data_IF_250332524369
#
_entry.id   IF_250332524369
#
_cell.length_a   1.000
_cell.length_b   1.000
_cell.length_c   1.000
_cell.angle_alpha   90.00
_cell.angle_beta   90.00
_cell.angle_gamma   90.00
#
_symmetry.space_group_name_H-M   'P 1'
#
loop_
_entity.id
_entity.type
_entity.pdbx_description
1 polymer ?
#
# COMPACT_ATOMS: atom_id res chain seq x y z
N UNK A 1 19.36 -0.22 -5.04
CA UNK A 1 18.47 0.79 -4.04
C UNK A 1 18.99 0.73 -2.51
N UNK A 2 19.18 2.03 -1.70
CA UNK A 2 19.75 1.64 -0.29
C UNK A 2 18.20 3.03 0.19
N UNK A 3 17.93 2.85 1.52
CA UNK A 3 16.98 3.81 2.25
C UNK A 3 18.18 4.18 3.79
N UNK A 4 17.69 5.41 3.29
CA UNK A 4 18.67 6.40 4.55
C UNK A 4 18.31 7.13 4.99
N UNK A 5 18.17 7.23 6.60
CA UNK A 5 17.75 8.37 7.64
C UNK A 5 18.50 9.34 7.50
N UNK A 6 18.22 10.79 7.10
CA UNK A 6 18.64 11.57 7.45
C UNK A 6 18.67 12.47 8.45
N UNK A 7 18.18 12.33 9.62
CA UNK A 7 17.64 12.90 11.08
C UNK A 7 17.42 14.07 11.09
N UNK A 8 16.85 14.69 9.65
CA UNK A 8 16.19 15.84 9.83
C UNK A 8 14.33 15.50 9.61
N UNK A 9 14.01 14.34 10.03
CA UNK A 9 12.53 14.04 9.49
C UNK A 9 12.34 14.14 7.92
N UNK A 10 13.20 13.30 7.69
CA UNK A 10 13.63 13.11 6.16
C UNK A 10 14.07 11.54 6.08
N UNK A 11 13.51 10.59 5.31
CA UNK A 11 14.17 9.82 4.35
C UNK A 11 15.08 9.87 3.20
N UNK A 12 16.32 9.68 2.74
CA UNK A 12 16.72 9.25 0.91
C UNK A 12 16.82 8.19 0.71
N UNK A 13 15.68 7.44 -0.48
CA UNK A 13 16.20 6.32 -1.04
C UNK A 13 16.35 6.95 -2.14
N UNK A 14 18.08 5.94 -2.42
CA UNK A 14 19.26 6.51 -3.16
C UNK A 14 19.45 4.79 -4.10
N UNK A 15 20.31 5.63 -4.77
CA UNK A 15 20.75 4.21 -5.57
C UNK A 15 19.67 3.10 -6.61
N UNK A 16 18.56 4.75 -6.87
CA UNK A 16 17.54 3.39 -7.67
C UNK A 16 17.64 3.38 -8.99
N UNK A 17 17.82 2.31 -9.80
CA UNK A 17 18.04 2.22 -11.09
C UNK A 17 16.44 2.88 -11.74
N UNK A 18 16.82 3.17 -12.79
CA UNK A 18 16.34 3.24 -14.16
C UNK A 18 15.13 2.22 -14.04
N UNK A 19 14.90 1.06 -13.75
CA UNK A 19 13.86 0.19 -13.64
C UNK A 19 12.89 0.25 -12.35
N UNK A 20 13.82 0.34 -11.17
CA UNK A 20 12.98 0.57 -10.73
C UNK A 20 12.34 1.91 -10.23
N UNK A 21 13.08 2.83 -10.77
CA UNK A 21 12.02 4.52 -10.91
C UNK A 21 11.20 4.17 -11.74
N UNK A 22 10.92 3.09 -12.68
CA UNK A 22 9.69 3.32 -13.51
C UNK A 22 8.88 2.28 -13.30
N UNK A 23 9.38 1.04 -11.96
CA UNK A 23 8.25 0.49 -11.32
C UNK A 23 7.72 0.94 -10.37
N UNK A 24 8.29 2.02 -9.81
CA UNK A 24 8.00 2.86 -8.71
C UNK A 24 6.57 4.03 -9.14
N UNK A 25 7.33 4.52 -10.72
CA UNK A 25 6.32 5.63 -11.23
C UNK A 25 4.99 5.14 -11.18
N UNK A 26 4.72 3.77 -11.44
CA UNK A 26 3.69 2.81 -11.89
C UNK A 26 2.50 2.62 -10.67
N UNK A 27 3.35 3.02 -9.40
CA UNK A 27 2.57 2.49 -7.97
C UNK A 27 0.85 2.97 -7.82
N UNK A 28 0.73 4.42 -8.21
CA UNK A 28 -0.35 4.49 -7.89
C UNK A 28 -1.14 3.33 -9.05
N UNK A 29 -1.23 3.70 -10.24
CA UNK A 29 -1.99 2.58 -11.59
C UNK A 29 -1.96 1.62 -10.82
N UNK A 30 -0.85 0.93 -10.18
CA UNK A 30 -0.79 -0.39 -9.81
C UNK A 30 -1.62 -0.78 -8.30
N UNK A 31 -1.98 0.13 -7.78
CA UNK A 31 -3.21 -0.06 -6.64
C UNK A 31 -4.65 0.62 -6.71
N UNK A 32 -4.74 0.95 -7.95
CA UNK A 32 -6.24 0.75 -8.38
C UNK A 32 -6.83 -0.30 -8.43
N UNK A 33 -7.78 -0.32 -7.82
CA UNK A 33 -8.68 -2.16 -7.86
C UNK A 33 -10.00 -1.93 -8.69
N UNK A 34 -9.69 -0.96 -9.27
CA UNK A 34 -10.81 -1.22 -10.32
C UNK A 34 -10.76 -2.06 -11.52
N UNK A 35 -11.93 -3.19 -11.48
CA UNK A 35 -12.10 -3.75 -12.60
C UNK A 35 -11.80 -5.10 -11.64
N UNK A 36 -11.29 -5.42 -10.63
CA UNK A 36 -10.58 -6.51 -9.97
C UNK A 36 -11.53 -6.60 -8.40
N UNK A 37 -12.42 -7.39 -8.40
CA UNK A 37 -13.10 -7.40 -7.22
C UNK A 37 -12.30 -7.77 -5.82
N UNK A 38 -12.04 -8.83 -5.73
CA UNK A 38 -11.35 -9.96 -5.09
C UNK A 38 -10.15 -9.04 -4.45
N UNK A 39 -9.26 -7.56 -4.97
CA UNK A 39 -8.91 -6.64 -4.57
C UNK A 39 -9.60 -5.53 -3.84
N UNK A 40 -10.62 -5.13 -4.21
CA UNK A 40 -11.32 -4.54 -3.67
C UNK A 40 -11.93 -5.32 -2.24
N UNK A 41 -12.18 -6.46 -1.89
CA UNK A 41 -12.92 -7.35 -0.81
C UNK A 41 -11.70 -7.33 -0.09
N UNK A 42 -10.43 -7.78 -0.33
CA UNK A 42 -9.52 -7.30 0.61
C UNK A 42 -8.75 -6.28 0.73
N UNK A 43 -9.25 -4.90 0.25
CA UNK A 43 -9.13 -3.79 0.53
C UNK A 43 -10.07 -3.08 1.32
N UNK A 44 -11.24 -3.29 1.04
CA UNK A 44 -12.49 -2.82 2.05
C UNK A 44 -12.65 -4.09 2.25
N UNK A 45 -12.17 -5.10 3.48
CA UNK A 45 -13.12 -6.47 4.13
C UNK A 45 -14.02 -5.99 4.91
N UNK A 46 -15.33 -6.72 4.51
CA UNK A 46 -16.52 -6.94 5.53
C UNK A 46 -16.04 -7.09 7.08
N UNK A 47 -16.88 -6.14 7.92
CA UNK A 47 -16.25 -6.00 9.24
C UNK A 47 -16.86 -7.39 10.10
N UNK A 48 -17.77 -7.91 9.34
CA UNK A 48 -18.00 -9.25 9.79
C UNK A 48 -17.13 -10.70 9.32
N UNK A 49 -16.69 -11.23 10.08
CA UNK A 49 -15.98 -12.40 10.25
C UNK A 49 -16.84 -13.75 9.06
N UNK A 50 -15.85 -14.35 8.77
CA UNK A 50 -16.29 -15.67 8.00
C UNK A 50 -16.95 -16.70 9.17
N UNK A 51 -17.82 -16.74 9.32
CA UNK A 51 -18.68 -17.61 10.69
C UNK A 51 -19.16 -17.11 12.04
N UNK A 52 -19.21 -15.94 11.74
CA UNK A 52 -19.60 -15.02 12.88
C UNK A 52 -21.04 -15.51 13.21
N UNK A 53 -20.93 -16.09 14.67
CA UNK A 53 -22.62 -15.96 14.81
C UNK A 53 -22.96 -14.78 15.76
N UNK A 54 -23.67 -14.60 14.57
CA UNK A 54 -24.63 -13.69 14.63
C UNK A 54 -26.05 -13.47 13.48
N UNK A 55 -27.04 -12.87 14.60
CA UNK A 55 -27.89 -12.81 13.86
C UNK A 55 -28.13 -11.70 12.20
N UNK A 56 -29.14 -12.40 11.47
CA UNK A 56 -28.91 -11.96 10.15
C UNK A 56 -29.18 -10.40 10.52
N UNK A 57 -30.17 -10.13 11.27
CA UNK A 57 -30.32 -8.64 11.07
C UNK A 57 -28.95 -7.30 11.85
N UNK A 58 -28.34 -8.11 13.18
CA UNK A 58 -27.17 -7.52 13.39
C UNK A 58 -26.36 -7.42 12.31
N UNK A 59 -26.51 -8.95 11.47
CA UNK A 59 -25.04 -8.60 9.91
C UNK A 59 -25.44 -7.49 8.79
N UNK A 60 -27.00 -7.23 8.85
CA UNK A 60 -27.34 -6.18 8.06
C UNK A 60 -26.63 -5.10 8.34
N UNK A 61 -27.30 -5.11 9.33
CA UNK A 61 -26.78 -3.49 10.35
C UNK A 61 -25.10 -3.28 10.14
N UNK A 62 -24.58 -4.05 11.00
CA UNK A 62 -22.85 -3.57 10.84
C UNK A 62 -22.76 -3.67 9.05
N UNK A 63 -23.34 -4.02 8.07
CA UNK A 63 -22.77 -3.95 6.90
C UNK A 63 -22.78 -2.98 5.83
N UNK A 64 -24.02 -2.39 6.36
CA UNK A 64 -24.43 -1.33 6.39
C UNK A 64 -23.99 0.15 7.06
N UNK A 65 -23.86 0.26 8.43
CA UNK A 65 -23.02 1.21 8.80
C UNK A 65 -21.77 1.15 8.12
N UNK A 66 -21.18 0.03 7.81
CA UNK A 66 -19.61 -0.05 7.27
C UNK A 66 -20.11 0.62 5.93
N UNK A 67 -20.61 0.23 5.48
CA UNK A 67 -20.67 0.76 3.55
C UNK A 67 -21.12 2.43 3.70
N UNK A 68 -22.04 2.32 4.59
CA UNK A 68 -22.03 4.28 4.73
C UNK A 68 -21.38 4.98 5.86
N UNK A 69 -20.42 4.30 6.55
CA UNK A 69 -19.61 5.70 7.40
C UNK A 69 -17.81 4.97 7.39
N UNK A 70 -18.09 3.86 6.59
CA UNK A 70 -16.10 3.41 7.32
C UNK A 70 -15.50 2.98 5.81
N UNK A 71 -16.41 2.36 5.11
CA UNK A 71 -15.71 2.38 3.93
C UNK A 71 -15.53 3.51 2.80
N UNK A 72 -16.61 4.30 2.97
CA UNK A 72 -16.42 6.06 2.01
C UNK A 72 -14.78 6.49 2.39
N UNK A 73 -14.29 6.52 4.14
CA UNK A 73 -13.33 7.30 4.36
C UNK A 73 -11.85 6.50 4.36
N UNK A 74 -12.25 5.30 4.46
CA UNK A 74 -11.23 4.25 3.91
C UNK A 74 -10.84 4.68 2.52
N UNK A 75 -11.66 4.48 1.69
CA UNK A 75 -11.23 4.93 0.34
C UNK A 75 -10.58 6.57 -0.12
N UNK A 76 -11.42 7.50 0.63
CA UNK A 76 -10.60 8.41 1.01
C UNK A 76 -9.23 8.50 1.31
N UNK A 77 -8.90 7.77 2.42
CA UNK A 77 -7.37 7.57 3.05
C UNK A 77 -6.80 7.08 1.96
N UNK A 78 -7.08 5.73 1.38
CA UNK A 78 -6.22 4.99 0.46
C UNK A 78 -6.13 5.89 -0.89
N UNK A 79 -6.63 6.30 -1.04
CA UNK A 79 -6.29 7.39 -2.73
C UNK A 79 -5.66 8.70 -2.16
N UNK A 80 -6.22 9.41 -0.64
CA UNK A 80 -5.18 10.18 -0.33
C UNK A 80 -3.28 9.89 -0.43
N UNK A 81 -3.18 8.92 0.34
CA UNK A 81 -2.44 7.78 0.26
C UNK A 81 -1.35 7.76 -1.06
N UNK A 82 -1.88 7.50 -2.01
CA UNK A 82 -1.57 7.38 -3.29
C UNK A 82 -1.09 9.11 -4.05
N UNK A 83 -1.98 9.53 -3.85
CA UNK A 83 -1.77 11.02 -4.08
C UNK A 83 -0.37 11.29 -3.01
N UNK A 84 -0.07 11.38 -2.04
CA UNK A 84 1.46 11.79 -1.42
C UNK A 84 2.76 11.35 -2.17
N UNK A 85 1.96 9.76 -2.38
CA UNK A 85 3.08 8.88 -2.93
C UNK A 85 3.69 9.78 -3.99
N UNK A 86 2.53 9.47 -4.66
CA UNK A 86 2.73 10.01 -6.64
C UNK A 86 3.45 11.29 -6.44
N UNK A 87 3.24 12.30 -5.76
CA UNK A 87 3.80 14.12 -5.20
C UNK A 87 5.08 13.60 -5.11
N UNK A 88 5.44 12.64 -4.28
CA UNK A 88 7.23 12.50 -3.24
C UNK A 88 8.04 11.76 -4.65
N UNK A 89 6.95 10.70 -5.41
CA UNK A 89 7.65 10.14 -6.94
C UNK A 89 8.34 11.34 -8.10
N UNK A 90 7.27 12.40 -7.63
CA UNK A 90 7.38 13.11 -9.42
C UNK A 90 8.24 14.29 -8.56
N UNK A 91 8.77 14.48 -7.23
CA UNK A 91 10.00 15.12 -7.00
C UNK A 91 11.72 14.35 -7.09
N UNK A 92 11.28 13.51 -7.52
CA UNK A 92 12.56 12.50 -8.16
C UNK A 92 13.66 13.27 -8.62
N UNK A 93 15.00 13.18 -8.49
CA UNK A 93 16.41 13.58 -9.06
C UNK A 93 17.25 12.73 -9.24
N UNK A 94 17.46 12.56 -10.68
CA UNK A 94 18.27 12.14 -11.24
C UNK A 94 20.00 12.20 -10.54
N UNK A 95 20.74 11.87 -9.90
CA UNK A 95 21.82 11.40 -9.47
C UNK A 95 22.67 10.71 -10.52
N UNK A 96 24.11 11.09 -10.36
CA UNK A 96 25.06 9.91 -10.94
C UNK A 96 26.05 9.33 -9.68
N UNK A 97 25.68 8.12 -10.12
CA UNK A 97 26.90 7.31 -9.22
C UNK A 97 28.04 6.47 -10.17
N UNK A 98 29.16 5.89 -9.79
CA UNK A 98 30.09 5.04 -10.51
C UNK A 98 29.22 3.91 -11.66
N UNK A 99 28.08 3.53 -11.23
CA UNK A 99 27.98 2.64 -12.42
C UNK A 99 26.57 3.25 -13.36
N UNK A 100 26.53 4.82 -12.92
CA UNK A 100 25.47 5.38 -14.43
C UNK A 100 24.76 6.21 -13.44
N UNK A 101 24.05 6.71 -14.43
CA UNK A 101 22.50 7.57 -13.97
C UNK A 101 21.76 6.68 -12.34
N UNK A 102 21.42 7.33 -11.80
CA UNK A 102 20.42 6.74 -10.71
C UNK A 102 19.34 7.43 -10.14
N UNK A 103 18.29 7.42 -9.58
CA UNK A 103 17.53 8.42 -9.12
C UNK A 103 17.55 8.18 -7.88
N UNK A 104 17.22 9.06 -7.07
CA UNK A 104 16.93 9.56 -5.36
C UNK A 104 15.71 9.88 -5.19
N UNK A 105 15.56 9.89 -4.35
CA UNK A 105 13.77 10.37 -3.81
C UNK A 105 14.11 11.03 -2.11
N UNK A 106 13.75 12.01 -1.83
CA UNK A 106 13.25 12.71 -0.68
C UNK A 106 12.17 12.39 -0.23
N UNK A 107 11.77 11.58 0.95
CA UNK A 107 10.76 11.25 1.68
C UNK A 107 10.18 11.81 3.12
N UNK A 108 9.81 12.58 3.46
CA UNK A 108 9.19 13.03 4.47
C UNK A 108 9.06 11.84 5.56
N UNK A 109 9.30 11.83 6.82
CA UNK A 109 9.32 10.46 7.97
C UNK A 109 7.75 11.19 7.87
N UNK A 110 6.88 11.96 7.61
CA UNK A 110 5.30 12.00 7.83
C UNK A 110 4.49 11.42 6.95
N UNK A 111 5.32 11.22 5.94
CA UNK A 111 4.41 10.21 4.82
C UNK A 111 5.36 8.70 5.25
N UNK A 112 5.61 8.16 5.65
CA UNK A 112 5.44 6.93 5.77
C UNK A 112 4.31 5.61 5.56
N UNK A 113 3.57 6.15 6.35
CA UNK A 113 2.11 5.27 6.64
C UNK A 113 1.75 5.92 5.38
N UNK A 114 2.11 6.56 4.51
CA UNK A 114 1.13 6.80 3.18
C UNK A 114 2.29 5.63 1.67
N UNK A 115 3.64 5.79 2.20
CA UNK A 115 4.15 4.99 1.39
C UNK A 115 3.95 3.21 1.54
N UNK A 116 3.57 3.18 2.80
CA UNK A 116 3.14 2.04 3.85
C UNK A 116 2.02 1.25 2.88
N UNK A 117 0.84 2.04 3.04
CA UNK A 117 -0.20 2.12 2.63
C UNK A 117 -0.55 1.64 1.25
N UNK A 118 0.40 2.70 0.40
CA UNK A 118 0.51 2.79 -1.35
C UNK A 118 0.47 1.13 -1.39
N UNK A 119 2.01 0.89 -1.20
CA UNK A 119 3.01 -0.16 -1.43
C UNK A 119 2.05 -1.63 -1.07
N UNK A 120 1.51 -1.40 0.20
CA UNK A 120 0.51 -2.70 0.26
C UNK A 120 -1.03 -2.98 -0.82
N UNK A 121 -1.39 -1.53 -0.74
CA UNK A 121 -2.25 -1.54 -2.02
C UNK A 121 -2.29 -2.18 -3.85
N UNK A 122 -1.11 -2.01 -4.28
CA UNK A 122 -0.26 -2.04 -4.71
C UNK A 122 0.28 -4.15 -5.32
N UNK A 123 0.50 -4.14 -4.20
CA UNK A 123 0.93 -6.20 -3.49
C UNK A 123 -0.35 -6.68 -3.83
N UNK A 124 -1.68 -6.12 -2.83
CA UNK A 124 -2.97 -7.09 -3.30
C UNK A 124 -3.33 -6.78 -4.30
N UNK A 125 -3.29 -5.12 -5.14
CA UNK A 125 -4.13 -5.74 -6.27
C UNK A 125 -3.18 -6.25 -7.37
N UNK A 126 -2.01 -6.38 -6.93
CA UNK A 126 -1.03 -7.27 -8.27
C UNK A 126 -1.39 -8.49 -8.05
N UNK A 127 -1.48 -8.71 -6.68
CA UNK A 127 -1.78 -10.52 -6.50
C UNK A 127 -3.25 -10.64 -6.75
N UNK A 128 -4.04 -10.29 -6.68
CA UNK A 128 -5.36 -10.56 -7.33
C UNK A 128 -5.86 -10.24 -8.62
N UNK A 129 -5.28 -9.65 -9.34
CA UNK A 129 -5.62 -8.94 -10.81
C UNK A 129 -4.42 -10.05 -11.39
N UNK A 130 -3.42 -10.47 -11.53
CA UNK A 130 -2.73 -11.38 -12.21
C UNK A 130 -2.54 -12.78 -11.44
N UNK A 131 -3.58 -13.03 -10.54
CA UNK A 131 -3.89 -14.07 -9.91
C UNK A 131 -2.66 -15.30 -10.12
N UNK A 132 -1.72 -14.38 -8.87
CA UNK A 132 -0.62 -14.77 -9.01
C UNK A 132 -0.80 -15.95 -7.33
N UNK A 133 0.40 -16.89 -7.59
CA UNK A 133 0.47 -17.78 -6.53
C UNK A 133 -0.09 -17.53 -4.96
N UNK A 134 -0.47 -17.68 -4.18
CA UNK A 134 0.05 -17.36 -2.96
C UNK A 134 1.53 -17.63 -2.08
N UNK A 135 2.08 -17.20 -2.73
CA UNK A 135 3.41 -17.57 -2.31
C UNK A 135 3.72 -17.02 -1.24
N UNK A 136 3.12 -16.48 -0.54
CA UNK A 136 3.39 -16.09 0.79
C UNK A 136 4.21 -17.08 1.56
N UNK A 137 5.46 -17.44 1.73
CA UNK A 137 6.54 -17.61 2.28
C UNK A 137 5.88 -17.58 3.74
N UNK A 138 5.08 -17.80 4.96
CA UNK A 138 4.77 -17.14 5.91
C UNK A 138 5.31 -16.40 6.51
N UNK A 139 4.56 -14.83 6.09
CA UNK A 139 5.47 -13.72 6.95
C UNK A 139 3.93 -14.18 8.12
N UNK A 140 4.27 -14.49 9.33
CA UNK A 140 3.59 -14.90 10.25
C UNK A 140 3.24 -13.18 11.09
N UNK A 141 2.22 -12.61 10.46
CA UNK A 141 1.79 -11.26 10.85
C UNK A 141 0.73 -11.85 12.10
N UNK A 142 0.98 -12.81 13.04
CA UNK A 142 0.15 -12.55 14.10
C UNK A 142 0.61 -11.64 14.72
N UNK A 143 -0.48 -10.87 15.09
CA UNK A 143 -0.39 -10.28 16.47
C UNK A 143 -0.40 -10.32 17.44
N UNK A 144 0.30 -11.35 18.06
CA UNK A 144 0.62 -12.07 18.81
C UNK A 144 2.65 -12.06 19.08
N UNK A 145 2.84 -10.97 19.60
CA UNK A 145 4.33 -10.36 20.01
C UNK A 145 5.29 -12.40 20.68
N UNK A 146 4.23 -12.80 21.28
CA UNK A 146 5.22 -14.40 22.36
C UNK A 146 5.72 -15.47 21.28
N UNK A 147 4.92 -15.16 19.76
CA UNK A 147 5.74 -16.18 19.09
C UNK A 147 6.97 -15.81 17.81
N UNK A 148 7.88 -14.59 18.24
CA UNK A 148 8.94 -14.59 17.88
C UNK A 148 9.94 -14.66 18.72
#
# INVERSE_FOLDING_TARGET
>A
MELINNDDGTWTLSKVSELEHLMLSRLPESADSTGCEEAGNRLFPSPISPGADLDNEKKSSADSDWKEYIEPELRVEFRDSLKIVADDLGKAKMAKDEEGNCYQFNIPTAHADHWCSALNQARIVIHYRYNLPAEDGVLDMDPNPETW
#
